data_IF_937067903390
#
_entry.id   IF_937067903390
#
_cell.length_a   1.000
_cell.length_b   1.000
_cell.length_c   1.000
_cell.angle_alpha   90.00
_cell.angle_beta   90.00
_cell.angle_gamma   90.00
#
_symmetry.space_group_name_H-M   'P 1'
#
loop_
_entity.id
_entity.type
_entity.pdbx_description
1 polymer ?
#
# COMPACT_ATOMS: atom_id res chain seq x y z
N UNK A 1 -19.98 1.66 -3.05
CA UNK A 1 -19.76 2.95 -2.98
C UNK A 1 -17.74 3.29 -2.62
N UNK A 2 -17.55 4.40 -3.60
CA UNK A 2 -16.15 4.59 -3.28
C UNK A 2 -15.34 4.46 -2.30
N UNK A 3 -14.39 3.75 -2.41
CA UNK A 3 -13.65 3.98 -1.14
C UNK A 3 -12.85 4.95 -0.64
N UNK A 4 -12.86 5.15 0.45
CA UNK A 4 -11.51 6.54 0.64
C UNK A 4 -9.80 6.13 1.27
N UNK A 5 -9.16 6.77 0.46
CA UNK A 5 -7.85 6.25 0.82
C UNK A 5 -7.38 6.84 2.06
N UNK A 6 -6.56 6.07 3.22
CA UNK A 6 -6.31 6.94 4.44
C UNK A 6 -5.51 8.71 4.64
N UNK A 7 -4.62 8.82 2.95
CA UNK A 7 -4.49 10.25 2.56
C UNK A 7 -5.05 10.64 2.49
N UNK A 8 -6.00 10.90 1.56
CA UNK A 8 -7.22 11.30 0.97
C UNK A 8 -7.89 11.92 2.31
N UNK A 9 -8.03 11.33 3.34
CA UNK A 9 -8.91 11.20 4.73
C UNK A 9 -8.08 12.72 5.59
N UNK A 10 -6.89 12.11 5.28
CA UNK A 10 -5.74 12.90 6.09
C UNK A 10 -5.45 14.56 5.38
N UNK A 11 -5.29 14.41 4.04
CA UNK A 11 -5.54 15.72 3.42
C UNK A 11 -7.19 16.41 4.09
N UNK A 12 -8.38 16.04 3.33
CA UNK A 12 -10.05 16.22 3.93
C UNK A 12 -9.78 16.76 5.81
N UNK A 13 -9.36 16.40 6.51
CA UNK A 13 -9.05 16.48 7.81
C UNK A 13 -8.09 18.10 8.44
N UNK A 14 -7.29 17.74 7.46
CA UNK A 14 -6.31 19.14 7.50
C UNK A 14 -6.65 19.92 7.17
N UNK A 15 -7.59 20.17 6.11
CA UNK A 15 -8.15 21.31 5.60
C UNK A 15 -8.92 22.06 6.12
N UNK A 16 -9.99 21.04 7.11
CA UNK A 16 -11.13 21.39 7.96
C UNK A 16 -10.44 22.00 9.33
N UNK A 17 -9.29 20.88 9.71
CA UNK A 17 -8.62 21.41 10.21
C UNK A 17 -8.12 23.08 10.86
N UNK A 18 -8.06 23.45 9.86
CA UNK A 18 -7.75 24.87 9.24
C UNK A 18 -8.37 25.80 9.23
N UNK A 19 -9.93 25.23 8.92
CA UNK A 19 -11.15 26.20 9.00
C UNK A 19 -11.74 26.51 10.27
N UNK A 20 -11.92 25.25 11.09
CA UNK A 20 -12.04 25.31 12.28
C UNK A 20 -10.46 26.14 13.99
N UNK A 21 -9.82 26.87 12.60
CA UNK A 21 -8.80 27.32 13.46
C UNK A 21 -7.74 26.17 14.40
N UNK A 22 -8.20 25.10 14.27
CA UNK A 22 -7.23 24.23 14.80
C UNK A 22 -6.03 23.95 14.70
N UNK A 23 -5.06 24.47 15.55
CA UNK A 23 -3.41 24.60 14.95
C UNK A 23 -3.28 23.41 16.19
N UNK A 24 -1.48 23.40 15.27
CA UNK A 24 -0.86 21.94 16.40
C UNK A 24 -0.80 22.49 18.03
N UNK A 25 -0.96 21.43 18.92
CA UNK A 25 -0.93 21.85 20.18
C UNK A 25 0.21 22.40 20.94
N UNK A 26 1.60 22.61 20.22
CA UNK A 26 2.90 23.42 20.64
C UNK A 26 2.50 24.91 20.19
N UNK A 27 1.33 25.42 19.56
CA UNK A 27 1.60 26.61 18.54
C UNK A 27 0.28 27.42 20.29
N UNK A 28 1.03 28.49 20.36
CA UNK A 28 0.72 29.89 20.94
C UNK A 28 -0.60 30.57 20.40
N UNK A 29 -1.66 30.21 21.28
CA UNK A 29 -3.24 30.87 20.53
C UNK A 29 -4.23 29.81 20.56
N UNK A 30 -3.77 28.40 20.70
CA UNK A 30 -4.63 27.46 20.27
C UNK A 30 -6.11 27.16 20.95
N UNK A 31 -7.26 27.29 20.46
CA UNK A 31 -8.27 27.56 21.24
C UNK A 31 -8.65 26.29 22.23
N UNK A 32 -8.78 26.51 23.68
CA UNK A 32 -9.15 25.84 24.81
C UNK A 32 -10.84 24.72 24.54
N UNK A 33 -11.73 25.97 22.90
CA UNK A 33 -12.42 24.88 23.54
C UNK A 33 -13.13 25.81 21.97
N UNK A 34 -14.16 24.93 20.95
CA UNK A 34 -14.36 25.22 19.48
C UNK A 34 -16.17 25.06 20.16
N UNK A 35 -16.80 26.43 19.36
CA UNK A 35 -18.48 26.52 19.42
C UNK A 35 -18.68 25.64 18.64
N UNK A 36 -19.84 24.79 19.13
CA UNK A 36 -20.54 23.54 17.86
C UNK A 36 -21.36 24.36 17.41
N UNK A 37 -20.87 25.27 16.58
CA UNK A 37 -22.21 26.21 15.60
C UNK A 37 -22.18 24.83 14.38
N UNK A 38 -23.74 25.26 13.89
CA UNK A 38 -23.98 24.63 12.54
C UNK A 38 -23.05 24.13 11.18
N UNK A 39 -21.79 25.51 11.51
CA UNK A 39 -20.51 25.42 10.21
C UNK A 39 -19.95 24.21 10.57
N UNK A 40 -19.56 24.17 11.98
CA UNK A 40 -18.59 23.07 13.17
C UNK A 40 -18.84 21.74 12.65
N UNK A 41 -20.79 21.67 12.66
CA UNK A 41 -21.33 20.46 12.82
C UNK A 41 -21.02 19.64 11.57
N UNK A 42 -21.08 20.48 10.63
CA UNK A 42 -20.81 19.89 9.00
C UNK A 42 -19.78 19.92 8.89
N UNK A 43 -18.80 20.27 9.12
CA UNK A 43 -17.20 19.61 9.33
C UNK A 43 -16.86 18.08 9.88
N UNK A 44 -17.39 18.59 11.50
CA UNK A 44 -17.42 17.39 11.90
C UNK A 44 -18.13 16.18 11.33
N UNK A 45 -19.45 16.19 10.63
CA UNK A 45 -19.93 15.22 10.04
C UNK A 45 -18.91 14.85 9.20
N UNK A 46 -18.69 15.93 8.03
CA UNK A 46 -17.69 15.16 7.03
C UNK A 46 -16.63 14.81 7.07
N UNK A 47 -15.99 14.89 8.55
CA UNK A 47 -15.02 13.88 8.74
C UNK A 47 -15.37 12.56 9.16
N UNK A 48 -16.22 12.30 9.56
CA UNK A 48 -16.96 11.24 9.67
C UNK A 48 -17.13 10.53 8.92
N UNK A 49 -17.77 11.22 8.17
CA UNK A 49 -18.40 10.44 6.53
C UNK A 49 -17.18 9.72 5.71
N UNK A 50 -16.09 10.89 5.50
CA UNK A 50 -14.74 10.15 4.92
C UNK A 50 -14.25 9.61 5.47
N UNK A 51 -13.87 9.26 7.02
CA UNK A 51 -13.36 8.53 7.54
C UNK A 51 -14.22 6.80 8.01
N UNK A 52 -15.67 6.87 7.59
CA UNK A 52 -16.16 5.11 8.21
C UNK A 52 -16.25 4.90 6.20
N UNK A 53 -15.87 5.48 5.09
CA UNK A 53 -15.66 4.98 4.11
C UNK A 53 -14.35 4.41 3.75
N UNK A 54 -13.06 4.34 5.11
CA UNK A 54 -12.01 3.53 4.67
C UNK A 54 -12.15 2.07 4.98
N UNK A 55 -11.98 1.64 4.15
CA UNK A 55 -11.62 -0.11 4.88
C UNK A 55 -10.81 -0.39 5.88
N UNK A 56 -11.35 -1.42 6.52
CA UNK A 56 -10.42 -1.68 7.93
C UNK A 56 -9.01 -2.27 7.28
N UNK A 57 -9.55 -3.21 6.30
CA UNK A 57 -7.83 -3.81 5.81
C UNK A 57 -6.91 -2.72 5.70
N UNK A 58 -7.03 -1.43 5.81
CA UNK A 58 -6.27 0.00 4.93
C UNK A 58 -5.87 0.43 6.68
N UNK A 59 -6.83 0.02 7.94
CA UNK A 59 -6.52 0.06 9.45
C UNK A 59 -5.48 -0.41 9.96
N UNK A 60 -4.41 -0.55 9.49
CA UNK A 60 -3.16 -1.57 9.83
C UNK A 60 -2.34 -0.83 10.75
N UNK A 61 -3.10 -0.46 12.24
CA UNK A 61 -2.17 0.27 13.33
C UNK A 61 -2.36 -0.96 15.07
N UNK A 62 -1.72 -0.52 15.75
CA UNK A 62 -1.41 -1.18 16.96
C UNK A 62 -2.75 -0.89 17.78
N UNK A 63 -3.18 -2.13 19.38
CA UNK A 63 -4.45 -2.03 19.58
C UNK A 63 -4.63 -0.55 19.71
N UNK A 64 -3.47 0.07 20.65
CA UNK A 64 -3.81 1.30 21.50
C UNK A 64 -4.30 2.27 20.44
N UNK A 65 -3.69 2.29 19.04
CA UNK A 65 -3.92 3.38 18.34
C UNK A 65 -5.14 3.06 17.34
N UNK A 66 -5.71 1.55 17.22
CA UNK A 66 -7.28 1.37 16.90
C UNK A 66 -7.84 1.85 18.05
N UNK A 67 -7.59 1.93 19.14
CA UNK A 67 -8.72 2.28 20.47
C UNK A 67 -8.82 4.13 20.29
N UNK A 68 -7.34 4.26 20.60
CA UNK A 68 -7.44 6.12 19.98
C UNK A 68 -8.25 6.50 19.08
N UNK A 69 -8.56 5.98 17.62
CA UNK A 69 -9.40 5.81 16.37
C UNK A 69 -10.78 5.85 16.85
N UNK A 70 -11.11 4.39 16.91
CA UNK A 70 -12.56 4.30 18.00
C UNK A 70 -13.30 5.73 18.66
N UNK A 71 -12.03 5.61 19.47
CA UNK A 71 -12.77 6.49 20.69
C UNK A 71 -13.01 8.21 20.14
N UNK A 72 -11.74 8.34 19.77
CA UNK A 72 -12.09 9.57 18.51
C UNK A 72 -13.01 10.08 17.30
N UNK A 73 -13.45 8.93 17.08
CA UNK A 73 -14.63 8.75 16.05
C UNK A 73 -15.93 8.93 16.85
N UNK A 74 -16.37 8.34 18.15
CA UNK A 74 -17.00 8.14 18.84
C UNK A 74 -17.34 9.73 19.50
N UNK A 75 -16.31 10.36 19.78
CA UNK A 75 -16.46 12.00 20.61
C UNK A 75 -16.99 13.14 19.51
N UNK A 76 -16.44 12.61 17.92
CA UNK A 76 -16.93 13.68 17.02
C UNK A 76 -19.00 13.20 16.73
N UNK A 77 -19.04 11.63 16.87
CA UNK A 77 -20.46 11.62 16.90
C UNK A 77 -21.41 12.00 17.55
N UNK A 78 -20.52 12.36 19.08
CA UNK A 78 -21.11 12.75 20.10
C UNK A 78 -21.23 14.12 20.00
N UNK A 79 -19.88 14.85 19.31
CA UNK A 79 -20.26 16.46 19.57
C UNK A 79 -21.27 16.97 18.62
N UNK A 80 -21.54 15.97 17.13
CA UNK A 80 -22.49 16.02 16.00
C UNK A 80 -23.58 15.99 16.39
N UNK A 81 -24.15 14.85 17.63
CA UNK A 81 -25.36 14.77 18.47
C UNK A 81 -24.87 16.11 19.05
N UNK A 82 -24.45 16.26 20.12
CA UNK A 82 -24.81 17.09 20.64
C UNK A 82 -25.27 18.45 19.91
N UNK A 83 -24.74 19.20 18.97
CA UNK A 83 -25.20 20.14 18.37
C UNK A 83 -26.36 20.10 17.87
N UNK A 84 -27.00 18.62 17.15
CA UNK A 84 -28.20 19.10 16.22
C UNK A 84 -29.50 18.58 17.58
N UNK A 85 -29.16 18.09 19.01
CA UNK A 85 -30.12 17.92 19.97
C UNK A 85 -31.09 18.81 20.38
N UNK A 86 -29.54 20.31 20.29
CA UNK A 86 -30.24 21.52 20.80
C UNK A 86 -30.80 22.38 19.48
N UNK A 87 -31.82 22.68 20.00
CA UNK A 87 -32.76 23.48 19.46
C UNK A 87 -32.01 25.09 19.60
N UNK A 88 -33.08 26.18 19.36
CA UNK A 88 -32.93 27.30 19.18
C UNK A 88 -32.84 28.12 20.48
N UNK A 89 -34.23 27.40 21.46
CA UNK A 89 -34.29 27.95 22.90
C UNK A 89 -33.41 27.38 24.00
N UNK A 90 -32.78 26.32 23.07
CA UNK A 90 -31.95 25.61 24.49
C UNK A 90 -30.78 26.42 24.14
N UNK A 91 -30.16 26.63 23.11
CA UNK A 91 -28.85 27.22 23.03
C UNK A 91 -29.00 29.05 23.36
N UNK A 92 -30.21 29.66 23.51
CA UNK A 92 -30.31 30.64 23.67
C UNK A 92 -30.39 30.86 25.47
N UNK A 93 -30.96 30.08 25.96
CA UNK A 93 -30.67 29.58 27.69
C UNK A 93 -29.84 29.02 28.44
N UNK A 94 -28.53 28.24 27.35
CA UNK A 94 -27.55 27.33 28.07
C UNK A 94 -26.43 27.50 27.41
N UNK A 95 -26.59 28.28 26.18
CA UNK A 95 -25.21 28.72 25.11
C UNK A 95 -25.16 27.76 24.31
N UNK A 96 -23.87 27.92 23.47
CA UNK A 96 -23.57 26.71 22.45
C UNK A 96 -22.65 25.71 22.91
N UNK A 97 -23.03 24.89 22.65
CA UNK A 97 -22.54 24.18 22.79
C UNK A 97 -21.14 23.93 22.73
N UNK A 98 -19.85 22.85 23.31
CA UNK A 98 -18.71 22.85 23.17
C UNK A 98 -17.90 22.16 22.55
N UNK A 99 -16.92 21.93 21.51
CA UNK A 99 -16.20 21.09 21.03
C UNK A 99 -14.69 20.93 21.61
N UNK A 100 -14.71 19.90 23.14
CA UNK A 100 -13.04 20.49 24.04
C UNK A 100 -12.22 19.16 23.41
N UNK A 101 -11.33 19.55 23.63
CA UNK A 101 -9.80 18.27 23.37
C UNK A 101 -10.30 17.24 24.09
N UNK A 102 -9.56 16.35 23.73
CA UNK A 102 -9.76 14.67 24.68
C UNK A 102 -8.96 14.54 25.57
N UNK A 103 -9.05 15.14 26.47
CA UNK A 103 -8.57 15.33 28.28
C UNK A 103 -8.73 14.04 28.50
N UNK A 104 -9.39 13.25 28.03
CA UNK A 104 -8.85 11.96 29.15
C UNK A 104 -7.89 10.99 28.17
N UNK A 105 -7.70 10.97 26.83
CA UNK A 105 -6.31 10.70 26.28
C UNK A 105 -5.04 11.13 26.61
N UNK A 106 -5.12 12.40 27.23
CA UNK A 106 -3.77 12.75 27.61
C UNK A 106 -3.25 12.11 29.04
N UNK A 107 -4.15 10.91 29.46
CA UNK A 107 -3.09 10.46 30.29
C UNK A 107 -2.38 9.12 30.28
N UNK A 108 -2.23 8.67 28.59
CA UNK A 108 -1.19 8.32 28.07
C UNK A 108 0.22 9.13 28.20
N UNK A 109 1.28 8.50 28.54
CA UNK A 109 2.60 9.42 28.59
C UNK A 109 3.44 10.14 27.86
N UNK A 110 3.04 9.78 26.26
CA UNK A 110 3.82 10.11 25.03
C UNK A 110 2.38 10.99 24.53
N UNK A 111 1.43 11.24 24.24
CA UNK A 111 0.86 12.07 23.71
C UNK A 111 0.64 13.50 24.15
N UNK A 112 0.72 14.12 23.03
CA UNK A 112 0.61 15.96 23.35
C UNK A 112 -0.76 16.19 23.66
N UNK A 113 -0.27 16.54 24.83
CA UNK A 113 -1.64 17.46 25.83
C UNK A 113 -2.80 17.90 25.13
N UNK A 114 -4.46 18.11 24.93
CA UNK A 114 -5.22 18.95 24.75
C UNK A 114 -5.37 18.68 23.15
N UNK A 115 -5.82 17.21 22.43
CA UNK A 115 -5.81 17.46 21.75
C UNK A 115 -6.82 17.02 21.37
N UNK A 116 -7.75 17.64 20.49
CA UNK A 116 -8.84 17.48 19.21
C UNK A 116 -8.82 15.81 18.72
N UNK A 117 -10.44 15.33 19.34
CA UNK A 117 -10.73 13.90 18.54
C UNK A 117 -10.09 14.08 16.66
N UNK A 118 -10.10 15.33 15.98
CA UNK A 118 -10.25 15.47 14.34
C UNK A 118 -8.84 15.14 14.40
N UNK A 119 -7.57 15.61 15.23
CA UNK A 119 -6.28 15.42 15.31
C UNK A 119 -6.05 14.01 15.31
N UNK A 120 -6.46 13.28 16.29
CA UNK A 120 -6.38 12.14 17.23
C UNK A 120 -6.62 11.07 15.46
N UNK A 121 -7.44 11.37 14.71
CA UNK A 121 -8.12 10.56 13.61
C UNK A 121 -6.59 10.90 12.69
N UNK A 122 -6.37 12.44 12.42
CA UNK A 122 -5.39 12.51 11.73
C UNK A 122 -3.69 11.38 11.90
N UNK A 123 -3.43 11.81 13.09
CA UNK A 123 -2.17 11.01 13.26
C UNK A 123 -1.95 9.68 13.25
N UNK A 124 -3.59 9.06 13.57
CA UNK A 124 -3.67 7.55 13.23
C UNK A 124 -3.99 7.23 11.94
N UNK A 125 -3.92 8.16 10.97
CA UNK A 125 -4.73 7.47 9.51
C UNK A 125 -2.88 8.03 8.85
N UNK A 126 -2.68 8.91 9.58
CA UNK A 126 -1.03 9.31 8.93
C UNK A 126 -0.13 7.95 8.77
N UNK A 127 -0.40 6.85 9.44
CA UNK A 127 0.34 6.15 9.74
C UNK A 127 -0.12 4.51 9.03
N UNK A 128 -1.57 5.02 8.41
CA UNK A 128 -1.95 3.82 7.46
C UNK A 128 -1.38 4.03 6.27
N UNK A 129 -1.26 2.84 5.57
CA UNK A 129 -0.84 2.58 4.56
C UNK A 129 -2.05 3.04 3.68
N UNK A 130 -1.68 3.20 1.97
CA UNK A 130 -2.93 3.40 1.14
C UNK A 130 -2.97 2.34 0.42
N UNK A 131 -2.20 1.41 0.29
CA UNK A 131 -2.12 0.18 -0.26
C UNK A 131 -2.77 -1.08 0.63
N UNK A 132 -3.47 -1.72 0.20
CA UNK A 132 -3.63 -3.85 0.98
C UNK A 132 -2.36 -4.52 0.22
N UNK A 133 -2.15 -5.30 1.46
CA UNK A 133 -1.37 -6.64 0.98
C UNK A 133 -2.49 -7.58 1.32
N UNK A 134 -3.25 -8.20 -0.14
CA UNK A 134 -4.43 -8.99 0.26
C UNK A 134 -4.08 -10.21 1.09
N UNK A 135 -5.05 -10.64 2.14
CA UNK A 135 -4.44 -11.70 2.60
C UNK A 135 -4.33 -12.60 1.90
N UNK A 136 -4.97 -13.59 0.97
CA UNK A 136 -4.00 -14.04 0.13
C UNK A 136 -2.98 -14.00 -1.04
N UNK A 137 -2.60 -13.03 -0.66
CA UNK A 137 -0.81 -12.34 -0.87
C UNK A 137 0.41 -13.39 -0.34
N UNK A 138 1.08 -14.14 -1.07
CA UNK A 138 2.25 -15.28 -0.16
C UNK A 138 3.33 -14.10 0.64
N UNK A 139 3.25 -14.97 1.25
CA UNK A 139 4.06 -14.14 2.30
C UNK A 139 5.67 -14.17 2.66
N UNK A 140 5.99 -14.59 1.19
CA UNK A 140 7.20 -14.71 1.11
C UNK A 140 8.68 -14.78 2.00
N UNK A 141 8.45 -15.68 2.69
CA UNK A 141 8.70 -16.30 4.43
C UNK A 141 10.66 -16.26 3.71
N UNK A 142 11.50 -16.16 2.64
CA UNK A 142 12.37 -16.93 2.62
C UNK A 142 13.23 -15.57 2.08
N UNK A 143 12.45 -14.49 2.06
CA UNK A 143 13.34 -13.18 1.96
C UNK A 143 13.50 -12.78 3.43
N UNK A 144 14.71 -12.36 3.92
CA UNK A 144 15.04 -11.85 5.35
C UNK A 144 14.76 -10.28 5.47
N UNK A 145 15.03 -9.70 4.51
CA UNK A 145 15.04 -8.28 4.60
C UNK A 145 13.25 -7.65 4.42
N UNK A 146 13.11 -7.43 6.21
CA UNK A 146 10.90 -7.16 6.05
C UNK A 146 10.99 -6.11 5.31
N UNK A 147 11.66 -4.63 5.11
CA UNK A 147 11.10 -3.56 4.19
C UNK A 147 11.27 -4.37 3.07
N UNK A 148 12.12 -5.01 2.36
CA UNK A 148 12.12 -5.29 0.91
C UNK A 148 10.89 -6.66 0.99
N UNK A 149 11.05 -7.37 1.72
CA UNK A 149 9.25 -8.40 1.77
C UNK A 149 8.43 -7.93 1.27
N UNK A 150 7.79 -6.60 2.53
CA UNK A 150 6.86 -5.93 2.48
C UNK A 150 6.61 -5.25 0.95
N UNK A 151 7.54 -4.72 0.68
CA UNK A 151 7.40 -3.78 -0.80
C UNK A 151 6.89 -4.91 -1.33
N UNK A 152 7.99 -6.29 -1.56
CA UNK A 152 7.13 -7.41 -2.71
C UNK A 152 5.69 -7.61 -2.81
N UNK A 153 5.48 -8.10 -1.62
CA UNK A 153 3.98 -8.43 -0.85
C UNK A 153 2.84 -6.84 -1.71
N UNK A 154 3.81 -5.69 -1.79
CA UNK A 154 2.76 -4.59 -2.32
C UNK A 154 2.19 -5.10 -3.81
N UNK A 155 3.90 -5.07 -4.19
CA UNK A 155 3.72 -5.65 -5.43
C UNK A 155 2.60 -6.71 -6.47
N UNK A 156 2.44 -7.91 -5.48
CA UNK A 156 2.17 -8.93 -5.68
C UNK A 156 0.65 -8.66 -5.56
N UNK A 157 0.06 -7.95 -4.53
CA UNK A 157 -1.13 -7.71 -4.26
C UNK A 157 -1.93 -6.40 -5.45
N UNK A 158 -0.61 -5.60 -5.99
CA UNK A 158 -1.14 -4.99 -7.01
C UNK A 158 -1.26 -5.74 -8.07
N UNK A 159 -0.72 -6.72 -8.42
CA UNK A 159 -0.75 -7.54 -9.93
C UNK A 159 -2.08 -8.45 -9.46
N UNK A 160 -2.31 -8.82 -8.20
CA UNK A 160 -3.86 -9.35 -8.13
C UNK A 160 -4.70 -8.67 -8.40
N UNK A 161 -4.69 -7.29 -8.09
CA UNK A 161 -5.80 -6.03 -7.82
C UNK A 161 -6.42 -5.90 -9.59
N UNK A 162 -5.11 -5.52 -10.03
CA UNK A 162 -4.86 -5.15 -11.42
C UNK A 162 -5.52 -6.86 -12.39
N UNK A 163 -4.92 -7.61 -11.76
CA UNK A 163 -5.96 -8.70 -12.71
C UNK A 163 -7.53 -8.74 -12.28
N UNK A 164 -7.79 -9.18 -11.05
CA UNK A 164 -9.08 -8.72 -10.49
C UNK A 164 -9.78 -7.54 -11.10
N UNK A 165 -9.43 -6.68 -11.60
CA UNK A 165 -9.85 -5.57 -12.18
C UNK A 165 -9.99 -5.70 -13.63
N UNK A 166 -9.38 -6.78 -14.48
CA UNK A 166 -9.59 -6.93 -16.15
C UNK A 166 -8.51 -5.93 -16.50
N UNK A 167 -7.71 -4.72 -15.38
CA UNK A 167 -6.37 -4.30 -15.97
C UNK A 167 -4.98 -4.87 -16.14
N UNK A 168 -5.78 -6.09 -17.81
CA UNK A 168 -4.44 -6.92 -17.47
C UNK A 168 -2.97 -6.49 -18.37
N UNK A 169 -2.81 -5.08 -19.29
CA UNK A 169 -1.50 -4.27 -19.01
C UNK A 169 -0.97 -3.89 -17.42
N UNK A 170 -1.72 -3.35 -16.98
CA UNK A 170 -1.27 -3.40 -15.74
C UNK A 170 -0.36 -4.50 -15.17
N UNK A 171 -1.57 -5.59 -14.33
CA UNK A 171 -1.34 -6.61 -14.41
C UNK A 171 0.21 -7.38 -15.19
N UNK A 172 0.50 -7.59 -16.71
CA UNK A 172 1.72 -8.16 -16.79
C UNK A 172 2.79 -7.43 -16.55
N UNK A 173 2.12 -6.19 -16.49
CA UNK A 173 3.55 -5.25 -16.54
C UNK A 173 4.06 -5.37 -15.33
N UNK A 174 3.41 -5.36 -14.06
CA UNK A 174 3.69 -5.22 -12.77
C UNK A 174 4.12 -6.05 -12.24
N UNK A 175 3.86 -7.88 -12.65
CA UNK A 175 3.98 -8.97 -12.43
C UNK A 175 5.48 -9.62 -13.15
N UNK A 176 5.99 -8.71 -14.72
CA UNK A 176 6.95 -8.80 -14.77
C UNK A 176 8.15 -8.24 -14.05
N UNK A 177 8.04 -7.04 -13.64
CA UNK A 177 9.08 -6.47 -12.47
C UNK A 177 8.98 -7.48 -11.11
N UNK A 178 7.76 -8.09 -10.70
CA UNK A 178 8.08 -8.61 -9.17
C UNK A 178 8.42 -9.60 -9.79
N UNK A 179 8.71 -10.77 -10.91
CA UNK A 179 9.61 -11.75 -11.31
C UNK A 179 10.58 -11.34 -11.54
N UNK A 180 11.62 -10.22 -11.94
CA UNK A 180 12.69 -9.90 -12.13
C UNK A 180 13.18 -9.27 -10.59
N UNK A 181 12.42 -8.47 -9.55
CA UNK A 181 13.16 -8.44 -8.11
C UNK A 181 13.02 -9.31 -7.52
N UNK A 182 12.53 -10.54 -7.09
CA UNK A 182 12.19 -11.98 -7.12
C UNK A 182 13.47 -12.55 -7.19
N UNK A 183 14.13 -13.09 -8.28
CA UNK A 183 15.23 -13.46 -9.27
C UNK A 183 16.09 -12.84 -9.09
N UNK A 184 16.12 -11.27 -8.65
CA UNK A 184 17.58 -10.19 -8.86
C UNK A 184 17.82 -10.93 -7.22
N UNK A 185 16.80 -10.65 -6.24
CA UNK A 185 16.87 -10.99 -5.20
C UNK A 185 17.72 -12.47 -4.58
N UNK A 186 16.78 -13.29 -5.03
CA UNK A 186 18.00 -14.56 -4.63
C UNK A 186 19.44 -15.08 -5.77
N UNK A 187 19.19 -14.55 -6.18
CA UNK A 187 20.70 -14.49 -7.13
C UNK A 187 21.21 -13.59 -6.16
N UNK A 188 21.52 -12.13 -5.76
CA UNK A 188 22.03 -11.39 -5.07
C UNK A 188 22.53 -12.03 -3.67
N UNK A 189 21.75 -12.93 -3.28
CA UNK A 189 21.93 -13.70 -1.97
C UNK A 189 23.31 -14.86 -2.34
N UNK A 190 23.46 -15.25 -3.34
CA UNK A 190 24.31 -16.22 -4.62
C UNK A 190 25.75 -15.82 -3.81
N UNK A 191 26.89 -16.32 -3.80
CA UNK A 191 28.27 -15.86 -3.35
C UNK A 191 28.70 -15.69 -4.62
N UNK A 192 29.89 -14.58 -5.07
CA UNK A 192 30.21 -14.53 -6.43
C UNK A 192 30.35 -15.67 -7.42
N UNK A 193 30.97 -16.57 -6.74
CA UNK A 193 31.66 -17.89 -7.52
C UNK A 193 30.72 -18.64 -7.73
N UNK A 194 29.16 -18.42 -6.98
CA UNK A 194 27.70 -19.67 -7.26
C UNK A 194 27.69 -19.08 -8.65
N UNK A 195 27.46 -17.78 -8.41
CA UNK A 195 27.05 -17.00 -9.37
C UNK A 195 27.64 -16.86 -11.05
N UNK A 196 28.92 -16.77 -10.89
CA UNK A 196 29.59 -16.75 -11.92
C UNK A 196 29.94 -18.47 -12.90
N UNK A 197 29.36 -19.33 -11.49
CA UNK A 197 29.19 -20.65 -12.36
C UNK A 197 27.74 -20.83 -13.00
N UNK A 198 26.97 -19.98 -12.39
CA UNK A 198 25.55 -20.01 -12.79
C UNK A 198 25.35 -19.43 -14.61
N UNK A 199 25.79 -18.67 -14.90
CA UNK A 199 26.52 -17.50 -15.47
C UNK A 199 27.38 -18.54 -16.99
N UNK A 200 28.25 -18.73 -16.25
CA UNK A 200 29.20 -20.08 -17.25
C UNK A 200 28.04 -20.83 -17.85
N UNK A 201 27.52 -21.78 -17.00
CA UNK A 201 26.26 -22.42 -17.72
C UNK A 201 25.57 -22.04 -18.62
N UNK A 202 25.22 -20.92 -18.27
CA UNK A 202 23.62 -20.42 -19.29
C UNK A 202 24.64 -20.03 -20.51
N UNK A 203 25.52 -19.59 -20.67
CA UNK A 203 26.23 -19.69 -22.07
C UNK A 203 27.00 -20.61 -22.25
N UNK A 204 27.49 -21.75 -21.81
CA UNK A 204 27.09 -22.76 -22.47
C UNK A 204 26.13 -23.87 -22.83
N UNK A 205 25.41 -23.61 -21.92
CA UNK A 205 23.78 -24.31 -22.63
C UNK A 205 23.09 -23.42 -23.91
N UNK A 206 23.66 -22.43 -24.11
CA UNK A 206 23.65 -21.59 -25.17
C UNK A 206 21.62 -20.68 -24.76
N UNK A 207 21.79 -20.33 -23.78
CA UNK A 207 20.69 -19.83 -23.00
C UNK A 207 20.91 -17.82 -23.21
N UNK A 208 22.01 -18.01 -22.91
CA UNK A 208 22.83 -16.78 -22.93
C UNK A 208 23.61 -16.68 -23.83
N UNK A 209 23.71 -15.56 -24.93
CA UNK A 209 25.05 -15.34 -25.98
C UNK A 209 26.76 -15.57 -25.94
N UNK A 210 26.07 -14.42 -24.13
CA UNK A 210 27.55 -14.15 -24.15
C UNK A 210 26.83 -13.74 -22.26
N UNK A 211 28.33 -14.05 -21.42
CA UNK A 211 28.58 -12.99 -19.99
C UNK A 211 27.61 -11.85 -20.01
N UNK A 212 26.88 -11.82 -19.03
CA UNK A 212 26.43 -10.63 -18.90
C UNK A 212 27.00 -9.26 -18.34
N UNK A 213 26.89 -8.51 -17.80
CA UNK A 213 28.00 -7.02 -17.27
C UNK A 213 27.64 -8.19 -15.39
N UNK A 214 28.67 -8.05 -14.90
CA UNK A 214 29.38 -8.40 -13.62
C UNK A 214 28.37 -8.11 -12.53
N UNK A 215 27.85 -6.93 -12.90
CA UNK A 215 26.94 -6.58 -11.74
C UNK A 215 25.38 -6.78 -11.97
N UNK A 216 24.69 -7.40 -11.34
CA UNK A 216 23.47 -7.75 -11.60
C UNK A 216 22.51 -6.70 -12.10
N UNK A 217 22.63 -5.49 -10.87
CA UNK A 217 22.03 -4.39 -11.64
C UNK A 217 21.76 -3.97 -12.82
N UNK A 218 22.72 -4.25 -13.62
CA UNK A 218 22.49 -3.79 -15.28
C UNK A 218 21.50 -4.89 -15.97
N UNK A 219 21.22 -6.27 -15.41
CA UNK A 219 20.61 -7.69 -15.95
C UNK A 219 18.88 -7.16 -15.97
N UNK A 220 18.58 -7.54 -17.21
CA UNK A 220 17.18 -7.68 -17.72
C UNK A 220 16.49 -8.71 -17.62
N UNK A 221 15.23 -9.17 -17.25
CA UNK A 221 14.47 -9.89 -16.95
C UNK A 221 14.95 -11.08 -17.77
N UNK A 222 15.44 -11.29 -19.10
CA UNK A 222 15.85 -12.25 -20.16
C UNK A 222 17.08 -12.93 -18.93
N UNK A 223 18.10 -11.77 -18.70
CA UNK A 223 19.22 -12.60 -17.76
C UNK A 223 19.00 -13.24 -16.69
N UNK A 224 18.52 -12.69 -16.14
CA UNK A 224 17.67 -12.83 -14.52
C UNK A 224 17.02 -14.81 -14.86
N UNK A 225 16.48 -14.66 -15.76
CA UNK A 225 15.79 -15.86 -16.27
C UNK A 225 16.31 -17.39 -16.31
N UNK A 226 17.55 -16.79 -17.31
CA UNK A 226 18.45 -17.71 -17.78
C UNK A 226 19.70 -18.20 -16.77
N UNK A 227 19.61 -17.08 -15.75
CA UNK A 227 21.07 -17.65 -14.98
C UNK A 227 20.10 -18.14 -13.85
N UNK A 228 19.09 -18.17 -13.26
CA UNK A 228 18.12 -18.45 -12.15
C UNK A 228 18.29 -20.18 -13.06
N UNK A 229 17.73 -20.17 -13.81
CA UNK A 229 17.49 -21.82 -14.67
C UNK A 229 18.88 -22.92 -14.41
N UNK A 230 19.69 -21.97 -15.13
CA UNK A 230 20.96 -22.82 -15.46
C UNK A 230 21.59 -23.48 -13.93
N UNK A 231 21.37 -22.21 -12.68
CA UNK A 231 22.04 -22.49 -11.53
C UNK A 231 20.56 -23.76 -10.61
N UNK A 232 20.11 -23.75 -11.54
CA UNK A 232 18.71 -24.90 -10.77
C UNK A 232 18.16 -24.09 -9.49
N UNK A 233 18.05 -22.50 -9.59
CA UNK A 233 17.27 -21.83 -8.83
C UNK A 233 15.96 -22.17 -8.66
N UNK A 234 15.75 -22.56 -10.51
CA UNK A 234 14.22 -22.48 -10.53
C UNK A 234 14.18 -23.58 -11.41
N UNK A 235 12.69 -24.52 -11.48
CA UNK A 235 12.89 -25.35 -11.89
C UNK A 235 12.65 -25.40 -13.53
N UNK A 236 13.04 -26.28 -14.90
CA UNK A 236 12.72 -26.09 -16.15
C UNK A 236 11.68 -25.64 -16.53
N UNK A 237 10.19 -26.23 -16.45
CA UNK A 237 9.09 -25.79 -16.06
C UNK A 237 8.66 -24.01 -15.35
N UNK A 238 9.33 -24.08 -14.21
CA UNK A 238 9.17 -22.11 -14.07
C UNK A 238 10.42 -21.02 -14.96
N UNK A 239 11.13 -21.98 -15.54
CA UNK A 239 12.04 -21.15 -16.18
C UNK A 239 11.04 -20.62 -17.92
N UNK A 240 9.96 -21.86 -18.45
CA UNK A 240 9.35 -21.97 -19.59
C UNK A 240 8.33 -20.86 -19.21
N UNK A 241 7.29 -21.03 -17.86
CA UNK A 241 5.83 -19.75 -18.17
C UNK A 241 7.32 -18.38 -18.09
N UNK A 242 8.29 -18.78 -16.60
CA UNK A 242 8.56 -17.14 -16.78
C UNK A 242 9.67 -16.62 -18.14
N UNK A 243 9.75 -17.11 -19.05
CA UNK A 243 9.99 -16.65 -20.05
C UNK A 243 8.91 -16.43 -21.49
N UNK A 244 7.39 -17.04 -20.91
CA UNK A 244 6.54 -16.69 -21.82
C UNK A 244 5.93 -15.14 -21.19
N UNK A 245 6.38 -15.27 -19.86
CA UNK A 245 5.74 -14.09 -19.21
C UNK A 245 6.68 -12.55 -19.07
N UNK A 246 7.96 -12.25 -19.72
CA UNK A 246 8.84 -11.92 -20.09
C UNK A 246 7.83 -11.62 -21.77
N UNK A 247 7.97 -12.62 -22.21
CA UNK A 247 7.71 -12.16 -24.15
C UNK A 247 6.27 -11.34 -23.83
N UNK A 248 5.40 -11.60 -23.09
CA UNK A 248 4.05 -10.73 -22.51
C UNK A 248 4.51 -9.41 -21.97
N UNK A 249 5.00 -9.00 -20.94
CA UNK A 249 5.44 -8.08 -20.56
C UNK A 249 5.78 -7.18 -21.58
N UNK A 250 6.98 -7.57 -22.62
CA UNK A 250 7.52 -6.68 -23.93
C UNK A 250 6.04 -6.25 -24.75
N UNK A 251 4.90 -6.71 -24.80
CA UNK A 251 3.96 -6.23 -25.04
C UNK A 251 3.36 -4.84 -25.22
N UNK A 252 3.98 -4.54 -23.70
CA UNK A 252 3.85 -2.97 -23.72
C UNK A 252 4.50 -2.00 -24.54
N UNK A 253 5.41 -2.11 -25.34
CA UNK A 253 5.22 -1.76 -26.68
C UNK A 253 4.95 -1.94 -27.88
N UNK A 254 4.14 -0.53 -28.04
CA UNK A 254 3.36 -0.27 -29.43
C UNK A 254 3.66 -1.51 -30.05
N UNK A 255 4.44 -0.83 -31.04
CA UNK A 255 5.77 -1.64 -32.27
C UNK A 255 6.08 -3.02 -32.06
N UNK A 256 5.96 -3.55 -31.21
CA UNK A 256 6.18 -5.12 -30.63
C UNK A 256 4.81 -5.61 -30.97
N UNK A 257 3.78 -5.28 -29.77
CA UNK A 257 1.91 -5.97 -30.21
C UNK A 257 1.81 -5.50 -31.48
N UNK A 258 1.75 -4.70 -32.36
CA UNK A 258 1.21 -4.65 -33.93
C UNK A 258 2.09 -5.86 -34.45
N UNK A 259 3.16 -5.85 -34.79
CA UNK A 259 4.57 -6.76 -35.68
C UNK A 259 3.90 -7.94 -35.22
N UNK A 260 3.42 -8.28 -33.66
CA UNK A 260 2.82 -9.61 -33.23
C UNK A 260 1.44 -10.17 -33.68
N UNK A 261 0.64 -9.03 -33.58
CA UNK A 261 -0.76 -8.86 -33.18
C UNK A 261 -1.20 -9.47 -32.42
N UNK A 262 -0.52 -9.42 -31.27
CA UNK A 262 -0.99 -9.49 -30.33
C UNK A 262 -1.12 -8.52 -29.28
N UNK A 263 -1.72 -8.29 -27.77
CA UNK A 263 -2.45 -7.35 -27.23
C UNK A 263 -2.40 -8.02 -25.62
N UNK A 264 -1.89 -7.14 -24.58
CA UNK A 264 -2.39 -8.26 -23.17
C UNK A 264 -3.43 -7.84 -22.65
N UNK A 265 -3.72 -9.52 -22.55
CA UNK A 265 -5.61 -9.67 -21.71
C UNK A 265 -5.16 -10.72 -20.73
N UNK A 266 -6.41 -11.46 -20.33
CA UNK A 266 -6.59 -11.63 -19.45
C UNK A 266 -5.72 -13.11 -19.53
N UNK A 267 -5.22 -13.82 -20.46
CA UNK A 267 -4.40 -14.89 -20.31
C UNK A 267 -3.47 -14.53 -20.75
N UNK A 268 -2.57 -13.79 -20.61
CA UNK A 268 -1.16 -13.11 -20.45
C UNK A 268 -0.72 -12.75 -19.26
N UNK A 269 -2.02 -12.01 -18.88
CA UNK A 269 -1.76 -11.76 -16.83
C UNK A 269 -2.02 -12.79 -16.14
N UNK A 270 -2.81 -13.89 -16.10
CA UNK A 270 -3.18 -15.38 -15.96
C UNK A 270 -1.54 -16.03 -15.86
N UNK A 271 -0.73 -16.12 -17.14
CA UNK A 271 0.65 -16.38 -17.02
C UNK A 271 1.59 -16.31 -16.43
N UNK A 272 1.55 -14.37 -16.44
CA UNK A 272 2.42 -13.41 -15.55
C UNK A 272 2.30 -14.44 -14.24
N UNK A 273 0.96 -13.78 -13.66
CA UNK A 273 0.64 -14.74 -12.38
C UNK A 273 1.29 -15.76 -12.09
N UNK A 274 0.91 -16.96 -12.69
CA UNK A 274 1.42 -18.25 -13.06
C UNK A 274 2.85 -18.03 -12.81
N UNK A 275 3.52 -17.82 -13.27
CA UNK A 275 5.06 -17.10 -13.37
C UNK A 275 5.55 -16.90 -11.91
N UNK A 276 4.83 -16.11 -11.59
CA UNK A 276 5.21 -15.43 -9.81
C UNK A 276 5.11 -16.88 -9.00
N UNK A 277 3.64 -17.19 -8.85
CA UNK A 277 2.93 -18.25 -7.94
C UNK A 277 4.30 -19.42 -8.32
N UNK A 278 4.63 -19.97 -9.46
CA UNK A 278 5.67 -20.78 -9.85
C UNK A 278 7.42 -19.91 -9.12
N UNK A 279 7.36 -19.19 -9.30
CA UNK A 279 9.13 -18.92 -8.47
C UNK A 279 8.58 -18.64 -7.34
N UNK A 280 8.26 -18.17 -6.33
CA UNK A 280 7.99 -18.03 -4.97
C UNK A 280 7.74 -19.71 -4.40
N UNK A 281 7.09 -20.42 -5.45
CA UNK A 281 7.51 -22.09 -4.86
C UNK A 281 8.76 -22.57 -4.82
N UNK A 282 9.56 -22.08 -6.28
CA UNK A 282 10.84 -22.88 -5.86
C UNK A 282 11.76 -21.78 -5.16
N UNK A 283 11.62 -20.62 -4.92
CA UNK A 283 12.43 -20.46 -3.63
C UNK A 283 12.34 -19.98 -2.10
N UNK A 284 10.87 -20.66 -1.91
CA UNK A 284 10.64 -21.40 -0.66
C UNK A 284 11.16 -22.48 -0.10
#
# INVERSE_FOLDING_TARGET
MPSTLPSTAVAIIELLNQRLGIVPATMAGRPTHLPLTNECGVILSTVIAVVETIPDALLRVDAEQRTNFAAALEDLRHAVWLMRSQDATSRRAHGTPKFEPMHWLDRTHHAPQNRYATEVLHDVLLQCPDEIVLASTADLPFITDIRFRESLRLDLSAVNAALTNGEYKAATVLGGALIEALLHWELSEKTVPERQSFIANAVTAKTLSRAPNPDPNWWDLHTFIEVAAAGSVISAETATIARLAKDFRNLIHPGRAERLNQRCDRGTALTVAAAIERIVTDLA
#
